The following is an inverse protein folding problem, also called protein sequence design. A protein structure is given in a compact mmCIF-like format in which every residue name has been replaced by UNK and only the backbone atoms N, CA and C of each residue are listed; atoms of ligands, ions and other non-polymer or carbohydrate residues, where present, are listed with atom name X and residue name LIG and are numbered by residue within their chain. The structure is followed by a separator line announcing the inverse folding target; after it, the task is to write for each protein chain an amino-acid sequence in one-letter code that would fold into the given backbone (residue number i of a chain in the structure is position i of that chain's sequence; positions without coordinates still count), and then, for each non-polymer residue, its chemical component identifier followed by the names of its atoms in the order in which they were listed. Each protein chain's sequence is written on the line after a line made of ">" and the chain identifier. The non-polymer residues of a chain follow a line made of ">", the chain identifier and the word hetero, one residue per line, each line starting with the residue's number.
data_IF_919226342188
#
_entry.id   IF_919226342188
#
_cell.length_a   1.000
_cell.length_b   1.000
_cell.length_c   1.000
_cell.angle_alpha   90.00
_cell.angle_beta   90.00
_cell.angle_gamma   90.00
#
_symmetry.space_group_name_H-M   'P 1'
#
loop_
_entity.id
_entity.type
_entity.pdbx_description
1 polymer ?
#
# COMPACT_ATOMS: atom_id res chain seq x y z
N UNK A 1 16.79 -21.32 -7.18
CA UNK A 1 16.45 -19.63 -7.81
C UNK A 1 15.84 -19.33 -6.90
N UNK A 2 16.21 -18.38 -6.04
CA UNK A 2 14.88 -17.86 -5.15
C UNK A 2 14.03 -16.68 -5.98
N UNK A 3 13.15 -16.87 -6.03
CA UNK A 3 11.95 -15.79 -6.45
C UNK A 3 12.39 -14.80 -5.65
N UNK A 4 13.07 -13.32 -5.63
CA UNK A 4 13.13 -12.14 -4.56
C UNK A 4 11.41 -12.22 -4.73
N UNK A 5 11.31 -12.37 -3.51
CA UNK A 5 9.76 -11.84 -3.43
C UNK A 5 9.71 -10.17 -3.39
N UNK A 6 9.18 -9.41 -3.94
CA UNK A 6 8.84 -8.53 -4.13
C UNK A 6 8.11 -7.41 -2.97
N UNK A 7 9.07 -7.03 -1.75
CA UNK A 7 8.15 -6.11 -0.75
C UNK A 7 7.57 -5.00 -0.94
N UNK A 8 6.36 -4.47 -1.43
CA UNK A 8 5.85 -3.33 -1.90
C UNK A 8 5.96 -2.36 -0.67
N UNK A 9 5.98 -2.65 0.72
CA UNK A 9 5.62 -2.05 1.92
C UNK A 9 7.48 -1.19 2.34
N UNK A 10 8.32 -2.13 1.37
CA UNK A 10 9.65 -1.55 1.77
C UNK A 10 10.14 -0.28 0.90
N UNK A 11 10.49 0.75 1.56
CA UNK A 11 10.76 1.90 1.13
C UNK A 11 11.98 1.83 0.00
N UNK A 12 12.62 0.71 0.15
CA UNK A 12 14.16 0.21 -0.64
C UNK A 12 13.74 -0.54 -1.94
N UNK A 13 12.24 -1.24 -1.94
CA UNK A 13 11.90 -1.56 -3.01
C UNK A 13 11.80 -0.88 -4.37
N UNK A 14 11.53 0.36 -4.43
CA UNK A 14 11.53 1.85 -5.06
C UNK A 14 13.12 1.67 -5.59
N UNK A 15 14.03 1.53 -4.99
CA UNK A 15 15.11 1.01 -5.39
C UNK A 15 15.40 -0.13 -6.75
N UNK A 16 14.58 -0.94 -6.11
CA UNK A 16 14.92 -2.29 -6.88
C UNK A 16 14.46 -2.48 -8.82
N UNK A 17 13.43 -1.13 -9.09
CA UNK A 17 12.92 -1.12 -10.31
C UNK A 17 14.14 -0.23 -10.55
N UNK A 18 14.92 -0.92 -11.27
CA UNK A 18 16.31 -0.67 -12.24
C UNK A 18 16.26 1.09 -12.29
N UNK A 19 15.98 2.02 -11.83
CA UNK A 19 15.97 3.50 -12.28
C UNK A 19 17.55 3.60 -12.09
N UNK A 20 17.88 3.71 -13.10
CA UNK A 20 18.98 4.47 -13.49
C UNK A 20 19.29 5.07 -12.09
N UNK A 21 20.98 5.20 -11.95
CA UNK A 21 21.72 5.84 -10.54
C UNK A 21 21.41 7.66 -11.58
N UNK A 22 21.40 7.95 -12.24
CA UNK A 22 21.19 9.06 -12.70
C UNK A 22 19.74 9.57 -12.39
N UNK A 23 18.68 9.27 -12.78
CA UNK A 23 17.04 9.25 -12.35
C UNK A 23 17.07 9.28 -10.70
N UNK A 24 17.84 7.97 -10.23
CA UNK A 24 17.91 8.37 -8.83
C UNK A 24 18.46 9.83 -7.96
N UNK A 25 19.18 10.36 -8.55
CA UNK A 25 19.91 11.75 -8.13
C UNK A 25 18.98 12.50 -8.57
N UNK A 26 18.58 12.86 -9.79
CA UNK A 26 17.21 13.71 -10.47
C UNK A 26 16.21 13.71 -9.30
N UNK A 27 15.80 12.64 -8.54
CA UNK A 27 14.89 12.42 -7.43
C UNK A 27 14.79 12.42 -6.19
N UNK A 28 16.31 13.25 -5.55
CA UNK A 28 16.58 13.81 -4.67
C UNK A 28 15.48 15.18 -4.17
N UNK A 29 15.64 15.75 -5.30
CA UNK A 29 14.34 17.03 -5.41
C UNK A 29 13.30 16.81 -4.41
N UNK A 30 12.97 15.25 -4.20
CA UNK A 30 11.75 15.24 -3.05
C UNK A 30 12.02 15.20 -1.64
N UNK A 31 13.55 15.17 -1.47
CA UNK A 31 14.03 15.47 0.10
C UNK A 31 13.51 17.05 0.37
N UNK A 32 13.01 18.04 -0.55
CA UNK A 32 12.41 18.91 -0.18
C UNK A 32 10.93 19.03 0.74
N UNK A 33 10.25 17.92 0.49
CA UNK A 33 9.31 17.48 0.54
C UNK A 33 9.31 17.06 1.92
N UNK A 34 7.94 17.39 2.82
CA UNK A 34 7.82 16.82 3.96
C UNK A 34 7.92 15.32 4.08
N UNK A 35 8.31 14.38 5.18
CA UNK A 35 8.58 12.87 4.99
C UNK A 35 7.32 12.42 4.80
N UNK A 36 6.21 13.24 5.38
CA UNK A 36 4.52 12.42 4.75
C UNK A 36 4.43 12.45 3.19
N UNK A 37 4.36 13.47 2.67
CA UNK A 37 4.48 13.82 1.32
C UNK A 37 5.55 12.75 0.35
N UNK A 38 6.44 13.60 1.11
CA UNK A 38 7.55 12.39 0.21
C UNK A 38 7.40 10.72 0.12
N UNK A 39 6.80 10.22 1.30
CA UNK A 39 6.53 9.17 1.00
C UNK A 39 5.14 8.38 0.59
N UNK A 40 4.24 9.27 0.26
CA UNK A 40 3.32 9.53 -0.53
C UNK A 40 3.10 9.64 -2.06
N UNK A 41 4.92 10.41 -2.12
CA UNK A 41 4.86 10.33 -3.80
C UNK A 41 5.50 9.13 -4.18
N UNK A 42 6.29 8.66 -3.28
CA UNK A 42 6.93 7.23 -3.38
C UNK A 42 5.93 6.41 -3.83
N UNK A 43 4.74 5.86 -2.89
CA UNK A 43 4.02 4.98 -2.76
C UNK A 43 3.05 5.18 -4.42
N UNK A 44 2.85 6.34 -4.67
CA UNK A 44 1.85 7.02 -5.62
C UNK A 44 2.68 6.66 -6.96
N UNK A 45 4.32 6.66 -7.12
CA UNK A 45 4.98 6.45 -8.32
C UNK A 45 5.14 4.68 -8.25
N UNK A 46 5.31 3.95 -7.44
CA UNK A 46 5.13 2.68 -7.48
C UNK A 46 3.58 2.16 -8.01
N UNK A 47 2.75 2.37 -7.22
CA UNK A 47 1.27 2.01 -7.53
C UNK A 47 1.40 2.10 -9.59
N UNK A 48 2.06 3.87 -9.62
CA UNK A 48 1.61 4.16 -11.26
C UNK A 48 2.15 3.11 -11.95
N UNK A 49 3.33 2.48 -11.50
CA UNK A 49 4.22 1.15 -11.89
C UNK A 49 3.52 0.53 -12.60
N UNK A 50 2.91 -0.25 -11.10
CA UNK A 50 2.61 -1.62 -11.00
C UNK A 50 0.99 -1.47 -11.77
N UNK A 51 0.35 -0.62 -12.38
CA UNK A 51 -0.63 -0.50 -13.20
C UNK A 51 -0.32 -0.24 -14.86
N UNK A 52 1.01 0.94 -14.99
CA UNK A 52 1.54 0.43 -16.26
C UNK A 52 1.86 -0.86 -16.29
N UNK A 53 2.48 -2.04 -15.92
CA UNK A 53 2.67 -3.48 -16.03
C UNK A 53 1.32 -4.02 -16.23
N UNK A 54 0.03 -3.85 -15.68
CA UNK A 54 -1.10 -4.42 -15.81
C UNK A 54 -1.82 -3.95 -17.34
N UNK A 55 -1.90 -3.01 -17.22
CA UNK A 55 -2.02 -2.48 -18.44
C UNK A 55 -1.01 -2.99 -20.00
N UNK A 56 -0.07 -3.67 -19.92
CA UNK A 56 1.03 -4.25 -20.57
C UNK A 56 1.41 -3.05 -21.18
N UNK A 57 1.49 -2.09 -20.52
CA UNK A 57 2.62 -0.70 -21.43
C UNK A 57 4.31 -1.26 -21.36
N UNK A 58 4.56 -0.70 -22.20
CA UNK A 58 6.25 -0.19 -22.71
C UNK A 58 6.88 -0.20 -21.58
N UNK A 59 8.44 -0.39 -21.55
CA UNK A 59 9.00 -0.26 -20.40
C UNK A 59 9.34 1.09 -20.03
N UNK A 60 9.45 1.56 -21.46
CA UNK A 60 10.02 3.40 -21.76
C UNK A 60 8.61 4.56 -21.11
N UNK A 61 7.92 3.93 -21.22
CA UNK A 61 6.57 4.48 -20.67
C UNK A 61 6.48 4.06 -19.37
N UNK A 62 6.33 2.68 -18.80
CA UNK A 62 6.52 2.63 -17.42
C UNK A 62 7.13 3.55 -16.46
N UNK A 63 8.68 3.53 -16.79
CA UNK A 63 9.65 4.09 -15.75
C UNK A 63 9.16 5.77 -16.19
N UNK A 64 8.65 6.05 -17.65
CA UNK A 64 8.27 7.70 -17.82
C UNK A 64 7.41 7.74 -16.22
N UNK A 65 6.27 7.49 -16.70
CA UNK A 65 4.96 7.54 -15.62
C UNK A 65 5.58 6.59 -14.45
N UNK A 66 6.26 6.71 -13.86
CA UNK A 66 6.95 5.90 -12.44
C UNK A 66 6.84 7.46 -11.71
N UNK A 67 8.39 7.93 -12.62
CA UNK A 67 9.30 9.27 -12.67
C UNK A 67 8.34 10.60 -12.22
N UNK A 68 7.16 10.85 -13.41
CA UNK A 68 5.86 11.43 -13.08
C UNK A 68 5.01 11.23 -11.85
N UNK A 69 4.93 9.80 -11.21
CA UNK A 69 4.20 9.55 -9.92
C UNK A 69 5.14 10.17 -9.09
N UNK A 70 5.99 10.24 -9.16
CA UNK A 70 7.07 10.70 -8.06
C UNK A 70 7.10 11.83 -7.81
N UNK A 71 6.84 13.09 -8.93
CA UNK A 71 7.17 14.09 -8.83
C UNK A 71 5.60 15.00 -8.99
N UNK A 72 4.70 14.07 -8.98
CA UNK A 72 3.32 14.83 -9.17
C UNK A 72 3.14 15.73 -8.29
N UNK A 73 2.90 15.30 -6.94
CA UNK A 73 3.21 16.47 -5.33
C UNK A 73 4.36 17.48 -5.23
N UNK A 74 5.50 17.45 -6.32
CA UNK A 74 6.48 18.73 -5.71
C UNK A 74 6.29 19.76 -5.85
N UNK A 75 5.34 20.58 -6.03
CA UNK A 75 4.79 21.87 -5.70
C UNK A 75 4.22 21.96 -4.35
N UNK A 76 4.09 21.06 -3.94
CA UNK A 76 3.76 21.22 -2.59
C UNK A 76 4.55 21.59 -1.62
N UNK A 77 6.28 21.22 -2.24
CA UNK A 77 7.24 22.23 -1.54
C UNK A 77 6.97 23.92 -1.11
N UNK A 78 6.37 24.24 -2.52
CA UNK A 78 6.07 26.22 -2.00
C UNK A 78 4.69 26.42 -1.49
N UNK A 79 4.26 25.47 -1.18
CA UNK A 79 2.53 25.80 -0.11
C UNK A 79 2.57 26.02 0.79
N UNK A 80 2.29 27.16 1.32
CA UNK A 80 2.48 27.25 2.88
C UNK A 80 2.46 26.37 3.80
N UNK A 81 3.26 26.02 5.36
CA UNK A 81 3.40 24.67 6.05
C UNK A 81 2.07 25.13 6.80
N UNK A 82 1.22 26.26 6.84
CA UNK A 82 -0.01 26.30 8.19
C UNK A 82 -0.92 25.72 6.79
N UNK A 83 -0.98 25.40 6.03
CA UNK A 83 -2.00 24.96 5.23
C UNK A 83 -1.78 23.46 4.87
N UNK A 84 -0.39 23.31 4.70
CA UNK A 84 -0.15 21.65 4.43
C UNK A 84 -0.44 20.92 5.71
N UNK A 85 0.29 21.61 7.11
CA UNK A 85 0.22 21.23 8.00
C UNK A 85 -1.46 21.18 8.80
N UNK A 86 -2.07 21.59 8.02
CA UNK A 86 -3.73 21.91 9.11
C UNK A 86 -4.25 20.24 9.66
N UNK A 87 -4.65 20.60 10.62
CA UNK A 87 -5.61 19.59 10.82
C UNK A 87 -6.65 19.86 11.10
N UNK A 88 -7.58 19.09 10.48
CA UNK A 88 -9.00 19.12 10.06
C UNK A 88 -9.17 19.82 8.37
N UNK A 89 -10.46 19.86 8.07
CA UNK A 89 -10.31 20.31 6.51
C UNK A 89 -10.19 21.78 6.38
N UNK A 90 -10.03 21.59 4.83
CA UNK A 90 -9.49 23.15 4.37
C UNK A 90 -10.68 23.91 4.24
N UNK A 91 -10.40 25.16 4.77
CA UNK A 91 -11.37 26.51 3.85
C UNK A 91 -11.20 26.43 2.22
N UNK A 92 -12.62 27.07 1.90
CA UNK A 92 -12.47 26.69 0.28
C UNK A 92 -11.18 27.99 -0.03
N UNK A 93 -10.77 29.05 0.38
CA UNK A 93 -9.58 29.86 0.26
C UNK A 93 -8.47 29.07 0.43
N UNK A 94 -8.16 28.41 1.30
CA UNK A 94 -7.17 27.27 1.26
C UNK A 94 -6.65 26.28 0.69
N UNK A 95 -8.35 25.74 0.14
CA UNK A 95 -8.21 24.88 -1.12
C UNK A 95 -7.75 25.57 -2.03
N UNK A 96 -8.19 26.60 -2.44
CA UNK A 96 -7.60 27.23 -3.63
C UNK A 96 -6.06 27.23 -3.65
N UNK A 97 -5.73 27.72 -2.73
CA UNK A 97 -3.90 27.73 -2.80
C UNK A 97 -3.88 26.47 -2.86
N UNK A 98 -4.17 25.49 -2.12
CA UNK A 98 -3.88 24.00 -2.25
C UNK A 98 -3.73 23.48 -3.45
N UNK A 99 -4.68 23.75 -4.40
CA UNK A 99 -4.57 23.51 -6.12
C UNK A 99 -3.74 24.12 -6.67
N UNK A 100 -3.01 25.26 -6.32
CA UNK A 100 -1.86 25.44 -6.63
C UNK A 100 -0.54 24.89 -6.76
N UNK A 101 -0.25 23.60 -5.91
CA UNK A 101 0.87 22.77 -6.16
C UNK A 101 0.62 22.42 -7.28
N UNK A 102 -0.18 21.94 -8.46
CA UNK A 102 -0.44 21.43 -9.55
C UNK A 102 0.34 22.38 -10.41
N UNK A 103 0.00 23.43 -10.47
CA UNK A 103 1.23 24.79 -11.51
C UNK A 103 2.31 25.00 -11.03
N UNK A 104 2.62 24.81 -9.81
CA UNK A 104 3.94 25.42 -9.03
C UNK A 104 5.17 24.14 -9.17
N UNK A 105 4.09 22.92 -9.10
CA UNK A 105 4.96 21.43 -9.58
C UNK A 105 5.17 21.44 -11.28
N UNK A 106 4.70 21.66 -11.94
CA UNK A 106 5.15 21.92 -12.90
C UNK A 106 5.75 22.78 -13.68
N UNK A 107 6.13 24.27 -12.90
CA UNK A 107 6.83 25.73 -13.10
C UNK A 107 8.15 24.63 -12.18
N UNK A 108 8.47 24.13 -11.65
CA UNK A 108 9.75 23.42 -10.77
C UNK A 108 10.40 22.20 -11.81
N UNK A 109 9.55 21.57 -12.39
CA UNK A 109 10.03 20.47 -13.51
C UNK A 109 10.08 21.38 -14.75
N UNK A 110 9.65 22.45 -15.25
CA UNK A 110 9.86 23.10 -16.35
C UNK A 110 10.99 24.03 -16.26
N UNK A 111 11.53 24.67 -14.81
CA UNK A 111 13.33 25.38 -14.63
C UNK A 111 14.43 24.14 -14.97
N UNK A 112 14.15 22.80 -14.76
CA UNK A 112 15.14 21.61 -14.50
C UNK A 112 15.35 20.73 -15.91
N UNK A 113 15.53 21.16 -16.75
CA UNK A 113 15.56 20.19 -18.34
C UNK A 113 15.72 18.68 -17.94
N UNK A 114 16.14 18.61 -17.16
CA UNK A 114 15.83 16.70 -16.66
C UNK A 114 14.67 16.39 -15.96
N UNK A 115 13.98 17.48 -15.81
CA UNK A 115 13.09 17.22 -14.92
C UNK A 115 11.86 17.37 -15.81
N UNK A 116 11.82 18.42 -16.86
CA UNK A 116 10.94 18.85 -17.90
C UNK A 116 10.34 17.98 -18.86
N UNK A 117 10.33 16.89 -18.81
CA UNK A 117 9.67 15.53 -19.68
C UNK A 117 8.90 14.62 -18.57
N UNK A 118 8.74 15.35 -17.28
CA UNK A 118 8.16 14.42 -16.55
C UNK A 118 6.78 15.79 -15.82
N UNK A 119 6.80 17.16 -16.41
CA UNK A 119 6.12 18.63 -15.87
C UNK A 119 4.87 17.80 -15.78
N UNK A 120 4.51 17.32 -16.88
CA UNK A 120 2.61 16.91 -17.18
C UNK A 120 2.18 15.97 -15.98
N UNK A 121 3.05 15.05 -15.22
CA UNK A 121 2.72 14.50 -14.43
C UNK A 121 2.18 15.25 -13.10
N UNK A 122 3.15 16.44 -12.68
CA UNK A 122 2.33 17.52 -11.83
C UNK A 122 1.36 18.19 -12.12
N UNK A 123 1.50 18.51 -13.42
CA UNK A 123 0.01 19.60 -13.73
C UNK A 123 -1.01 19.01 -13.63
N UNK A 124 -1.68 17.48 -14.33
CA UNK A 124 -2.85 17.13 -14.63
C UNK A 124 -3.12 15.88 -13.35
N UNK A 125 -2.40 15.59 -12.53
CA UNK A 125 -2.92 14.51 -11.94
C UNK A 125 -4.04 14.71 -11.61
N UNK A 126 -4.75 16.16 -11.14
CA UNK A 126 -5.87 16.43 -10.41
C UNK A 126 -7.01 16.33 -11.39
N UNK A 127 -6.47 16.39 -12.74
CA UNK A 127 -7.72 16.67 -14.09
C UNK A 127 -8.57 15.47 -13.99
N UNK A 128 -9.77 15.12 -14.25
CA UNK A 128 -10.92 14.73 -14.09
C UNK A 128 -11.91 14.27 -15.15
N UNK A 129 -11.82 12.87 -16.10
CA UNK A 129 -12.31 12.34 -17.22
C UNK A 129 -13.67 13.52 -17.45
N UNK A 130 -14.50 13.74 -16.72
CA UNK A 130 -15.86 14.72 -16.73
C UNK A 130 -15.72 16.21 -16.66
N UNK A 131 -14.10 16.35 -16.28
CA UNK A 131 -14.11 17.87 -16.67
C UNK A 131 -14.40 18.32 -15.38
N UNK A 132 -14.38 18.08 -14.11
CA UNK A 132 -14.42 18.42 -13.03
C UNK A 132 -13.40 18.92 -12.21
N UNK A 133 -12.17 18.21 -12.86
CA UNK A 133 -10.46 18.22 -12.05
C UNK A 133 -10.36 19.95 -11.73
N UNK A 134 -9.19 19.91 -11.89
CA UNK A 134 -8.11 21.29 -12.01
C UNK A 134 -6.77 21.26 -12.31
N UNK A 135 -5.78 21.98 -12.81
CA UNK A 135 -6.27 23.01 -13.01
C UNK A 135 -6.93 23.74 -14.44
N UNK A 136 -7.16 22.72 -15.12
CA UNK A 136 -8.03 23.37 -16.74
C UNK A 136 -8.80 22.87 -16.91
N UNK A 137 -9.11 21.99 -16.15
CA UNK A 137 -11.02 21.42 -15.74
C UNK A 137 -10.76 20.00 -17.39
N UNK A 138 -9.62 19.92 -17.70
CA UNK A 138 -9.53 19.14 -18.95
C UNK A 138 -10.43 17.69 -18.95
N UNK A 139 -10.98 17.18 -20.22
CA UNK A 139 -11.78 16.12 -20.35
C UNK A 139 -11.06 14.93 -21.21
N UNK A 140 -11.42 13.99 -20.98
CA UNK A 140 -11.49 12.38 -21.49
C UNK A 140 -10.15 12.62 -21.71
N UNK A 141 -9.63 12.47 -23.07
CA UNK A 141 -8.59 12.04 -23.89
C UNK A 141 -7.76 13.29 -23.80
N UNK A 142 -8.02 14.67 -23.44
CA UNK A 142 -7.35 15.79 -23.49
C UNK A 142 -6.37 15.79 -22.25
N UNK A 143 -7.09 14.82 -21.54
CA UNK A 143 -5.86 14.34 -20.13
C UNK A 143 -4.40 13.40 -20.56
N UNK A 144 -3.69 13.74 -20.48
CA UNK A 144 -2.67 13.18 -20.25
C UNK A 144 -2.59 11.73 -19.76
N UNK A 145 -2.46 10.72 -20.79
CA UNK A 145 -2.49 8.87 -20.55
C UNK A 145 -1.67 8.84 -18.91
N UNK A 146 -1.15 8.91 -18.70
CA UNK A 146 0.25 9.26 -18.03
C UNK A 146 -0.81 9.94 -16.33
N UNK A 147 -1.70 11.05 -16.28
CA UNK A 147 -2.08 11.65 -15.69
C UNK A 147 -3.58 11.00 -15.39
N UNK A 148 -3.75 10.03 -15.75
CA UNK A 148 -5.12 9.45 -15.60
C UNK A 148 -4.85 8.30 -14.94
N UNK A 149 -3.45 7.17 -15.22
CA UNK A 149 -2.94 6.74 -14.19
C UNK A 149 -2.82 6.90 -12.37
N UNK A 150 -1.47 8.23 -12.67
CA UNK A 150 -1.48 8.83 -11.59
C UNK A 150 -3.07 8.91 -10.49
N UNK A 151 -3.79 9.56 -11.67
CA UNK A 151 -4.96 10.26 -10.57
C UNK A 151 -5.50 8.97 -9.68
N UNK A 152 -5.58 8.23 -10.10
CA UNK A 152 -6.22 6.50 -9.57
C UNK A 152 -5.40 5.95 -8.73
N UNK A 153 -3.60 6.50 -8.64
CA UNK A 153 -2.44 5.43 -8.08
C UNK A 153 -2.75 6.74 -6.28
N UNK A 154 -2.71 8.29 -6.85
CA UNK A 154 -2.56 8.95 -6.07
C UNK A 154 -3.95 8.86 -5.01
N UNK A 155 -5.21 8.90 -5.82
CA UNK A 155 -6.57 8.67 -4.95
C UNK A 155 -6.97 7.67 -4.03
N UNK A 156 -6.53 6.25 -4.45
CA UNK A 156 -6.22 5.31 -3.55
C UNK A 156 -5.15 5.43 -2.46
N UNK A 157 -3.93 5.84 -2.30
CA UNK A 157 -2.94 6.13 -1.60
C UNK A 157 -3.42 7.26 -0.08
N UNK A 158 -3.83 8.00 -1.03
CA UNK A 158 -4.30 9.53 -0.33
C UNK A 158 -5.98 8.86 0.64
N UNK A 159 -6.87 7.81 0.28
CA UNK A 159 -7.72 7.43 0.99
C UNK A 159 -7.15 6.42 1.91
N UNK A 160 -6.17 5.43 1.89
CA UNK A 160 -5.56 4.34 2.37
C UNK A 160 -4.95 5.46 3.77
N UNK A 161 -3.96 6.02 3.20
CA UNK A 161 -2.92 6.78 4.35
C UNK A 161 -3.58 7.33 5.20
N UNK A 162 -4.62 8.59 4.86
CA UNK A 162 -5.48 9.31 5.56
C UNK A 162 -6.14 8.85 6.76
N UNK A 163 -6.45 6.86 6.64
CA UNK A 163 -7.28 6.92 7.49
C UNK A 163 -6.77 6.15 8.85
N UNK A 164 -4.95 6.32 8.35
CA UNK A 164 -4.17 5.28 9.84
C UNK A 164 -4.43 6.20 11.15
N UNK A 165 -5.10 7.24 11.11
CA UNK A 165 -5.54 7.91 12.50
C UNK A 165 -7.07 7.29 13.07
N UNK A 166 -7.46 6.56 12.43
CA UNK A 166 -8.99 5.31 12.89
C UNK A 166 -8.20 4.08 12.12
N UNK A 167 -8.25 3.46 13.30
CA UNK A 167 -7.94 1.52 13.12
C UNK A 167 -8.69 1.14 11.95
N UNK A 168 -7.81 0.39 11.44
CA UNK A 168 -8.14 -0.43 10.11
C UNK A 168 -8.83 0.30 9.05
N UNK A 169 -7.94 0.90 7.89
CA UNK A 169 -8.31 0.74 7.07
C UNK A 169 -9.05 -0.25 6.24
N UNK A 170 -10.13 0.08 6.13
CA UNK A 170 -11.13 -0.59 5.08
C UNK A 170 -11.02 -0.79 3.80
N UNK A 171 -9.89 -1.56 3.26
CA UNK A 171 -9.45 -1.29 2.01
C UNK A 171 -10.80 -1.33 1.05
N UNK A 172 -11.87 -2.64 1.24
CA UNK A 172 -13.30 -2.81 0.29
C UNK A 172 -13.38 -1.58 0.51
N UNK A 173 -14.00 -0.44 1.58
CA UNK A 173 -14.65 0.76 1.40
C UNK A 173 -14.28 1.80 0.31
N UNK A 174 -12.57 2.05 0.73
CA UNK A 174 -11.94 2.73 -0.13
C UNK A 174 -11.84 2.20 -1.46
N UNK A 175 -11.98 1.04 -2.21
CA UNK A 175 -12.29 0.93 -3.44
C UNK A 175 -13.87 0.90 -4.03
N UNK A 176 -14.89 1.05 -2.78
CA UNK A 176 -16.14 0.97 -3.13
C UNK A 176 -16.49 2.97 -3.67
N UNK A 177 -15.54 3.48 -3.16
CA UNK A 177 -15.27 5.06 -3.50
C UNK A 177 -15.13 5.26 -4.59
N UNK A 178 -14.01 4.83 -4.53
CA UNK A 178 -13.22 4.90 -5.99
C UNK A 178 -14.13 4.36 -7.12
N UNK A 179 -14.90 3.06 -6.91
CA UNK A 179 -15.61 2.57 -7.73
C UNK A 179 -17.07 3.82 -8.05
N UNK A 180 -17.44 4.49 -7.63
CA UNK A 180 -18.27 5.70 -7.23
C UNK A 180 -17.77 6.87 -8.20
N UNK A 181 -16.78 6.86 -8.19
CA UNK A 181 -15.94 7.88 -9.07
C UNK A 181 -15.39 7.54 -10.33
N UNK A 182 -15.57 6.31 -10.68
CA UNK A 182 -15.38 5.61 -12.07
C UNK A 182 -16.80 5.69 -12.74
N UNK A 183 -17.76 5.79 -11.88
CA UNK A 183 -18.87 5.55 -12.21
C UNK A 183 -19.90 6.93 -13.23
N UNK A 184 -20.39 6.32 -14.27
CA UNK A 184 -20.64 7.86 -14.91
C UNK A 184 -22.35 8.44 -14.06
N UNK A 185 -22.13 9.55 -14.26
CA UNK A 185 -23.21 10.56 -13.60
C UNK A 185 -24.93 10.23 -14.11
N UNK A 186 -25.07 9.79 -15.05
CA UNK A 186 -26.27 9.06 -15.53
C UNK A 186 -26.37 8.21 -14.62
N UNK A 187 -25.48 6.93 -14.26
CA UNK A 187 -25.90 5.86 -13.42
C UNK A 187 -25.94 6.00 -11.64
N UNK A 188 -27.29 5.70 -11.76
CA UNK A 188 -28.00 5.97 -9.97
C UNK A 188 -27.70 4.68 -9.49
N UNK A 189 -27.63 3.65 -9.55
CA UNK A 189 -26.82 2.67 -9.29
C UNK A 189 -25.27 2.31 -8.91
N UNK A 190 -25.03 1.86 -7.94
CA UNK A 190 -23.57 1.20 -7.83
C UNK A 190 -23.37 -0.04 -8.39
N UNK A 191 -23.07 -0.09 -9.37
CA UNK A 191 -22.50 -1.38 -10.41
C UNK A 191 -21.38 -2.32 -10.29
N UNK A 192 -21.31 -3.01 -10.20
CA UNK A 192 -20.20 -4.28 -10.16
C UNK A 192 -19.29 -3.58 -11.26
N UNK A 193 -17.75 -3.41 -10.49
CA UNK A 193 -16.88 -3.48 -11.98
C UNK A 193 -16.93 -3.87 -12.75
N UNK A 194 -16.95 -4.76 -12.98
CA UNK A 194 -17.39 -5.50 -14.37
C UNK A 194 -18.41 -4.96 -15.36
N UNK A 195 -19.73 -4.75 -15.03
CA UNK A 195 -20.56 -3.75 -15.65
C UNK A 195 -20.26 -2.29 -16.01
N UNK A 196 -19.37 -2.00 -15.53
CA UNK A 196 -18.50 -0.24 -16.17
C UNK A 196 -17.78 -0.89 -17.36
N UNK A 197 -18.43 -0.12 -18.40
CA UNK A 197 -17.59 -0.24 -19.63
C UNK A 197 -16.21 0.30 -19.80
N UNK A 198 -15.16 -0.35 -20.02
CA UNK A 198 -13.87 -0.08 -19.74
C UNK A 198 -13.70 1.36 -20.56
N UNK A 199 -14.63 1.52 -21.82
CA UNK A 199 -14.75 2.81 -22.65
C UNK A 199 -15.40 4.51 -22.00
N UNK A 200 -16.42 3.71 -20.64
CA UNK A 200 -16.61 4.51 -20.07
C UNK A 200 -15.97 5.91 -19.73
N UNK A 201 -16.50 7.15 -20.09
CA UNK A 201 -14.83 8.03 -20.07
C UNK A 201 -16.17 9.29 -18.95
N UNK A 202 -16.98 9.18 -19.23
CA UNK A 202 -17.48 9.86 -17.77
C UNK A 202 -18.19 10.30 -16.26
N UNK A 203 -17.14 9.35 -15.90
CA UNK A 203 -16.90 9.52 -14.06
C UNK A 203 -15.74 10.31 -14.24
N UNK A 204 -15.19 10.32 -12.94
CA UNK A 204 -14.15 11.27 -12.73
C UNK A 204 -13.01 10.54 -13.01
N UNK A 205 -12.24 9.29 -12.92
CA UNK A 205 -11.55 8.34 -13.46
C UNK A 205 -12.05 7.31 -14.07
N UNK A 206 -10.93 6.52 -14.60
CA UNK A 206 -10.97 5.68 -15.89
C UNK A 206 -11.10 4.09 -15.16
N UNK A 207 -12.27 3.19 -15.92
CA UNK A 207 -12.50 1.90 -15.30
C UNK A 207 -11.59 1.27 -15.01
N UNK A 208 -11.20 0.76 -16.68
CA UNK A 208 -10.15 0.29 -17.16
C UNK A 208 -8.62 0.23 -16.17
N UNK A 209 -8.44 1.44 -15.86
CA UNK A 209 -7.48 1.56 -14.71
C UNK A 209 -7.71 1.33 -13.79
N UNK A 210 -8.92 1.58 -12.85
CA UNK A 210 -9.25 1.16 -11.82
C UNK A 210 -9.50 -0.38 -11.86
N UNK A 211 -9.62 -0.92 -12.78
CA UNK A 211 -10.03 -2.57 -12.95
C UNK A 211 -8.54 -3.03 -12.41
N UNK A 212 -7.70 -2.39 -12.80
CA UNK A 212 -5.82 -2.81 -12.54
C UNK A 212 -5.33 -2.51 -10.97
N UNK A 213 -6.34 -1.55 -10.32
CA UNK A 213 -6.01 -1.62 -9.24
C UNK A 213 -6.60 -2.11 -8.34
N UNK A 214 -7.73 -2.66 -8.55
CA UNK A 214 -8.43 -4.00 -8.04
C UNK A 214 -7.68 -5.19 -8.11
N UNK A 215 -7.34 -5.36 -9.46
CA UNK A 215 -6.17 -6.76 -9.35
C UNK A 215 -5.19 -6.94 -8.11
N UNK A 216 -4.02 -5.57 -8.25
CA UNK A 216 -3.33 -5.25 -8.05
C UNK A 216 -3.21 -5.44 -6.24
N UNK A 217 -4.71 -4.99 -5.74
CA UNK A 217 -4.82 -5.20 -4.44
C UNK A 217 -5.16 -6.40 -4.01
N UNK A 218 -5.75 -7.43 -4.52
CA UNK A 218 -6.41 -8.76 -4.75
C UNK A 218 -4.82 -9.42 -4.45
N UNK A 219 -4.12 -8.99 -5.25
CA UNK A 219 -3.17 -10.09 -5.36
C UNK A 219 -2.31 -9.33 -3.78
N UNK A 220 -1.91 -8.45 -3.71
CA UNK A 220 -1.51 -7.61 -2.42
C UNK A 220 -1.57 -8.21 -1.04
N UNK A 221 -3.22 -8.27 -1.35
CA UNK A 221 -4.38 -9.44 -0.12
C UNK A 221 -3.77 -10.88 -0.04
N UNK A 222 -3.70 -11.11 -0.94
CA UNK A 222 -3.57 -12.59 -1.26
C UNK A 222 -1.81 -12.73 -0.55
N UNK A 223 -1.03 -12.11 -1.17
CA UNK A 223 0.33 -12.14 -0.32
C UNK A 223 0.41 -12.24 0.51
N UNK A 224 -0.64 -10.98 1.49
CA UNK A 224 -0.41 -11.04 3.19
C UNK A 224 -1.12 -12.22 3.58
N UNK A 225 -2.25 -12.74 3.17
CA UNK A 225 -2.74 -14.01 3.69
C UNK A 225 -1.94 -14.90 3.91
N UNK A 226 -1.19 -15.02 2.38
CA UNK A 226 0.20 -15.86 2.40
C UNK A 226 1.10 -16.15 3.93
N UNK A 227 1.57 -15.18 4.24
CA UNK A 227 2.14 -14.58 4.65
C UNK A 227 2.04 -14.70 6.45
N UNK A 228 0.96 -14.66 6.26
CA UNK A 228 0.16 -14.35 7.93
C UNK A 228 -0.09 -15.98 8.37
N UNK A 229 -0.58 -16.57 7.26
CA UNK A 229 -0.38 -18.10 7.22
C UNK A 229 0.66 -19.15 7.69
N UNK A 230 2.04 -18.87 7.08
CA UNK A 230 3.11 -18.99 7.02
C UNK A 230 4.09 -18.71 8.40
N UNK A 231 3.03 -17.39 8.89
CA UNK A 231 4.10 -17.28 10.50
C UNK A 231 3.04 -17.71 11.24
N UNK A 232 2.08 -18.07 11.54
CA UNK A 232 0.86 -18.74 12.08
C UNK A 232 1.57 -20.02 12.43
N UNK A 233 2.03 -20.58 11.64
CA UNK A 233 2.44 -22.40 11.32
C UNK A 233 3.42 -22.08 11.74
N UNK A 234 4.48 -21.47 11.85
CA UNK A 234 5.74 -21.12 12.76
C UNK A 234 5.28 -20.79 14.10
N UNK A 235 4.49 -20.37 14.07
CA UNK A 235 4.07 -19.97 15.73
C UNK A 235 3.49 -21.20 16.58
N UNK A 236 2.74 -22.27 16.10
CA UNK A 236 2.24 -23.29 15.86
C UNK A 236 3.29 -24.32 16.08
N UNK A 237 4.14 -24.38 15.29
CA UNK A 237 5.34 -25.44 15.70
C UNK A 237 6.13 -25.29 16.84
N UNK A 238 6.61 -23.68 16.80
CA UNK A 238 7.31 -23.17 18.10
C UNK A 238 6.46 -23.73 19.43
N UNK A 239 5.32 -23.41 19.41
CA UNK A 239 4.51 -23.41 21.00
C UNK A 239 4.47 -25.34 21.07
N UNK A 240 4.38 -25.98 20.03
CA UNK A 240 4.53 -27.58 20.18
C UNK A 240 5.63 -27.68 21.27
N UNK A 241 7.27 -27.26 20.30
CA UNK A 241 8.53 -27.38 20.42
C UNK A 241 9.06 -26.79 22.30
N UNK A 242 8.04 -25.74 22.52
CA UNK A 242 8.13 -24.96 24.12
C UNK A 242 7.20 -25.85 24.66
N UNK A 243 6.16 -26.15 24.43
CA UNK A 243 5.57 -26.98 25.64
C UNK A 243 5.84 -28.87 25.65
N UNK A 244 6.86 -29.03 24.89
CA UNK A 244 7.67 -29.70 24.75
C UNK A 244 8.82 -29.89 25.86
N UNK A 245 9.62 -28.69 25.67
CA UNK A 245 9.95 -28.14 26.90
C UNK A 245 9.72 -27.85 27.91
N UNK A 246 8.42 -27.49 28.37
CA UNK A 246 7.82 -27.69 29.61
C UNK A 246 7.25 -28.50 30.29
N UNK A 247 6.76 -29.29 29.55
CA UNK A 247 6.68 -31.28 29.95
C UNK A 247 8.15 -31.91 30.05
N UNK A 248 9.44 -31.48 29.64
CA UNK A 248 10.83 -31.91 30.30
C UNK A 248 10.93 -31.72 31.55
N UNK A 249 10.83 -30.15 31.58
CA UNK A 249 11.11 -29.17 32.84
C UNK A 249 10.25 -30.07 33.95
N UNK A 250 8.92 -30.29 34.01
CA UNK A 250 7.74 -31.08 35.05
C UNK A 250 8.11 -32.40 35.17
N UNK A 251 9.62 -33.59 33.94
CA UNK A 251 9.66 -34.43 34.40
C UNK A 251 10.95 -34.46 35.02
N UNK A 252 11.96 -33.19 34.76
CA UNK A 252 13.24 -33.13 35.48
C UNK A 252 12.28 -33.09 37.12
N UNK A 253 11.85 -32.07 37.30
CA UNK A 253 11.97 -31.66 38.53
C UNK A 253 10.72 -32.61 39.53
N UNK A 254 10.00 -33.48 38.98
CA UNK A 254 9.54 -34.53 39.51
C UNK A 254 10.29 -36.49 38.95
N UNK A 255 11.66 -36.01 39.05
CA UNK A 255 12.49 -37.40 39.22
C UNK A 255 13.38 -37.39 40.12
N UNK A 256 13.21 -38.47 40.80
CA UNK A 256 13.86 -38.64 42.27
C UNK A 256 15.22 -39.04 41.57
N UNK A 257 15.95 -39.79 40.51
CA UNK A 257 17.01 -39.85 40.36
C UNK A 257 17.95 -39.13 39.30
N UNK A 258 18.85 -38.88 39.92
CA UNK A 258 20.20 -37.81 39.17
C UNK A 258 20.28 -38.08 37.62
N UNK A 259 20.34 -39.70 36.98
CA UNK A 259 20.34 -39.90 35.75
C UNK A 259 19.58 -39.26 35.21
N UNK A 260 17.75 -39.30 35.68
CA UNK A 260 17.15 -39.27 34.57
C UNK A 260 16.56 -37.36 34.75
N UNK A 261 17.17 -36.94 35.56
CA UNK A 261 17.05 -35.12 35.71
C UNK A 261 17.90 -35.20 34.66
N UNK A 262 19.78 -35.63 34.86
CA UNK A 262 20.45 -34.71 33.49
C UNK A 262 19.48 -35.49 32.36
N UNK A 263 19.08 -36.88 31.86
CA UNK A 263 18.68 -36.68 30.41
C UNK A 263 17.59 -36.07 30.02
N UNK A 264 16.50 -35.34 31.15
CA UNK A 264 15.58 -34.72 30.55
C UNK A 264 16.13 -33.35 30.34
N UNK A 265 17.10 -32.58 31.36
CA UNK A 265 17.84 -30.98 31.11
C UNK A 265 18.77 -31.18 29.82
N UNK A 266 19.80 -32.42 29.36
CA UNK A 266 19.68 -32.34 27.98
C UNK A 266 18.64 -32.40 26.82
N UNK A 267 17.74 -32.96 27.02
CA UNK A 267 16.69 -32.97 25.80
C UNK A 267 16.19 -31.60 26.28
N UNK A 268 16.30 -30.96 27.30
CA UNK A 268 15.23 -29.45 27.00
C UNK A 268 16.79 -28.47 26.52
N UNK A 269 18.00 -28.64 26.24
CA UNK A 269 19.07 -27.81 25.90
C UNK A 269 18.88 -27.73 24.22
N UNK A 270 18.89 -29.61 24.03
CA UNK A 270 18.68 -30.28 22.52
C UNK A 270 17.15 -28.71 21.85
N UNK A 271 16.54 -29.11 22.34
CA UNK A 271 15.39 -28.07 22.13
C UNK A 271 15.12 -26.81 21.43
N UNK A 272 15.98 -25.86 22.55
CA UNK A 272 16.52 -24.32 22.41
C UNK A 272 16.48 -24.01 21.22
N UNK A 273 15.99 -22.82 21.01
CA UNK A 273 16.78 -21.90 19.30
C UNK A 273 17.63 -20.77 20.44
N UNK A 274 17.97 -20.22 19.08
CA UNK A 274 18.55 -19.20 19.39
C UNK A 274 18.22 -18.12 20.49
N UNK A 275 18.24 -17.47 21.50
CA UNK A 275 17.87 -16.42 22.01
C UNK A 275 17.14 -17.35 23.24
N UNK A 276 16.99 -18.36 23.40
CA UNK A 276 15.55 -19.68 24.56
C UNK A 276 17.09 -19.91 25.71
N UNK A 277 16.65 -20.43 26.87
CA UNK A 277 16.89 -20.49 27.80
C UNK A 277 16.08 -21.11 28.72
N UNK A 278 16.34 -21.86 30.06
CA UNK A 278 15.46 -22.20 31.19
C UNK A 278 15.43 -21.00 31.70
N UNK A 279 15.49 -19.27 31.26
CA UNK A 279 14.88 -18.77 32.14
C UNK A 279 13.45 -17.84 31.76
N UNK A 280 14.12 -17.56 30.36
CA UNK A 280 12.87 -17.15 29.20
C UNK A 280 12.01 -18.16 28.52
N UNK A 281 11.91 -19.34 28.40
CA UNK A 281 11.12 -19.49 27.48
C UNK A 281 9.80 -19.47 28.06
N UNK A 282 9.54 -19.93 29.15
CA UNK A 282 7.59 -19.83 29.78
C UNK A 282 7.08 -18.56 29.20
N UNK A 283 7.91 -17.45 28.88
CA UNK A 283 7.84 -15.92 28.69
C UNK A 283 8.05 -15.91 27.24
N UNK A 284 8.54 -16.55 26.60
CA UNK A 284 8.36 -16.32 24.96
C UNK A 284 7.46 -17.57 24.50
N UNK A 285 6.99 -18.25 25.39
CA UNK A 285 5.76 -19.07 25.15
C UNK A 285 4.56 -18.92 25.29
N UNK A 286 4.45 -17.92 25.84
CA UNK A 286 3.29 -17.14 26.46
C UNK A 286 2.94 -15.73 25.63
N UNK A 287 4.04 -15.20 25.38
CA UNK A 287 4.14 -14.26 23.72
C UNK A 287 3.93 -15.00 22.45
N UNK A 288 3.67 -16.09 22.31
CA UNK A 288 3.96 -17.16 20.90
C UNK A 288 2.66 -17.24 21.35
N UNK A 289 1.83 -17.93 21.99
CA UNK A 289 0.33 -17.50 22.28
C UNK A 289 -0.80 -16.69 21.80
N UNK A 290 0.10 -15.73 22.74
CA UNK A 290 -0.67 -13.93 22.57
C UNK A 290 -0.32 -13.67 20.92
N UNK A 291 0.70 -14.41 20.43
CA UNK A 291 0.73 -13.86 18.82
C UNK A 291 0.10 -14.41 18.36
N UNK A 292 0.00 -15.65 18.32
CA UNK A 292 -1.01 -16.44 17.74
C UNK A 292 -2.42 -16.32 17.52
N UNK A 293 -3.02 -15.49 18.23
CA UNK A 293 -4.49 -15.58 18.75
C UNK A 293 -4.64 -14.16 17.79
N UNK A 294 -3.91 -13.29 18.57
CA UNK A 294 -3.76 -11.88 17.27
C UNK A 294 -3.52 -12.27 15.55
N UNK A 295 -2.73 -13.15 15.59
CA UNK A 295 -2.53 -13.75 13.83
C UNK A 295 -4.16 -14.76 13.15
N UNK A 296 -4.70 -15.47 14.28
CA UNK A 296 -5.72 -16.18 13.35
C UNK A 296 -6.62 -14.51 13.63
N UNK A 297 -7.08 -14.02 14.13
CA UNK A 297 -7.57 -12.95 13.86
C UNK A 297 -7.66 -12.42 12.73
N UNK A 298 -6.47 -11.81 12.49
CA UNK A 298 -6.05 -11.61 11.16
C UNK A 298 -6.18 -12.16 10.17
N UNK A 299 -5.96 -13.17 9.91
CA UNK A 299 -6.70 -13.98 8.96
C UNK A 299 -8.04 -14.01 8.47
N UNK A 300 -8.70 -14.34 9.33
CA UNK A 300 -10.46 -13.67 9.40
C UNK A 300 -10.56 -12.48 8.72
N UNK A 301 -10.18 -11.19 9.49
CA UNK A 301 -10.17 -9.63 8.92
C UNK A 301 -9.81 -9.55 7.32
N UNK A 302 -8.74 -10.10 6.67
CA UNK A 302 -8.11 -10.15 5.21
C UNK A 302 -9.01 -10.86 4.80
N UNK A 303 -9.00 -12.06 4.59
CA UNK A 303 -10.53 -13.49 4.12
C UNK A 303 -11.42 -12.36 3.84
N UNK A 304 -12.70 -11.64 4.67
CA UNK A 304 -13.70 -10.75 4.63
C UNK A 304 -13.39 -9.29 3.75
N UNK A 305 -12.29 -8.85 3.56
CA UNK A 305 -11.95 -7.99 2.65
C UNK A 305 -11.55 -8.54 1.76
N UNK A 306 -10.96 -10.05 1.03
CA UNK A 306 -10.83 -10.28 0.33
C UNK A 306 -12.32 -10.43 -0.64
N UNK A 307 -13.15 -10.95 0.26
CA UNK A 307 -14.53 -11.69 -0.52
C UNK A 307 -15.01 -10.14 -0.85
N UNK A 308 -15.07 -8.78 0.17
CA UNK A 308 -15.19 -7.86 -0.12
C UNK A 308 -15.25 -7.02 -1.31
N UNK A 309 -13.47 -6.98 -1.29
CA UNK A 309 -12.88 -6.59 -2.96
C UNK A 309 -12.88 -7.12 -4.59
N UNK A 310 -13.68 -8.86 -3.81
CA UNK A 310 -13.79 -9.37 -5.27
C UNK A 310 -15.03 -9.14 -5.09
N UNK A 311 -16.22 -9.07 -4.68
CA UNK A 311 -16.93 -9.16 -5.13
C UNK A 311 -18.00 -7.18 -4.36
N UNK A 312 -17.66 -6.46 -4.96
CA UNK A 312 -18.09 -4.93 -3.84
C UNK A 312 -19.17 -4.77 -3.79
N UNK A 313 -20.43 -5.44 -4.65
CA UNK A 313 -21.89 -5.14 -5.06
C UNK A 313 -23.09 -6.02 -4.12
N UNK A 314 -22.34 -7.44 -3.58
CA UNK A 314 -22.79 -8.17 -2.98
C UNK A 314 -23.11 -8.09 -1.95
N UNK A 315 -24.69 -6.94 -1.18
CA UNK A 315 -24.97 -7.16 0.08
C UNK A 315 -24.88 -8.55 0.58
N UNK A 316 -24.01 -8.28 2.20
CA UNK A 316 -23.95 -9.35 3.12
C UNK A 316 -25.12 -9.54 3.20
N UNK A 317 -25.77 -10.41 3.62
CA UNK A 317 -26.91 -10.99 4.51
C UNK A 317 -26.77 -10.37 6.13
N UNK A 318 -27.74 -9.66 6.60
CA UNK A 318 -27.73 -8.88 7.65
C UNK A 318 -27.97 -10.41 8.62
#
# INVERSE_FOLDING_TARGET
>A
MYQETFDFYDSTSIKIYNLDKKIRYELSILDRLDPMTKRHSENVGNLTGRICQYLRLNKQFTVHAIICGYLHDIGKSQIPYEILSKDGPLTNKEFEVMKTHTTLGYNICMKDLRLRPYAEGALYHHEALNGTGYPQGLKKEDIPFVARIIRVADEYDALVTKRHYKTHVNISETLKLMLKDAKPDDMHKVVALDQLSENAQSGKISPKILKCLFKIVIEDTKYEISCVIDYIDYLKESIKRLELIDSYNMKMQNATKQKKRDYYKEGMVMLFQAGENFQNYHQILKEYRAALVIREKRIDDLYLSLIHISEPTRRTPI
#
